data_IF_868018850362
#
_entry.id   IF_868018850362
#
_cell.length_a   1.000
_cell.length_b   1.000
_cell.length_c   1.000
_cell.angle_alpha   90.00
_cell.angle_beta   90.00
_cell.angle_gamma   90.00
#
_symmetry.space_group_name_H-M   'P 1'
#
loop_
_entity.id
_entity.type
_entity.pdbx_description
1 polymer ?
#
# COMPACT_ATOMS: atom_id res chain seq x y z
N UNK A 1 36.09 13.17 4.92
CA UNK A 1 36.55 14.26 3.66
C UNK A 1 37.29 13.22 2.60
N UNK A 2 36.82 13.61 1.65
CA UNK A 2 36.06 14.44 0.60
C UNK A 2 34.94 13.59 -0.34
N UNK A 3 33.54 13.78 0.71
CA UNK A 3 32.49 13.51 -0.66
C UNK A 3 31.54 14.03 -0.75
N UNK A 4 31.97 15.95 -0.62
CA UNK A 4 31.03 16.25 -0.85
C UNK A 4 31.20 17.33 -2.33
N UNK A 5 32.61 17.61 -3.00
CA UNK A 5 33.58 17.97 -3.84
C UNK A 5 32.86 17.54 -5.25
N UNK A 6 31.90 16.21 -5.43
CA UNK A 6 31.17 15.90 -6.43
C UNK A 6 30.59 17.08 -6.91
N UNK A 7 29.26 17.07 -5.86
CA UNK A 7 28.05 17.65 -6.21
C UNK A 7 27.95 19.06 -6.63
N UNK A 8 28.83 19.77 -5.96
CA UNK A 8 29.43 20.86 -5.95
C UNK A 8 29.29 21.09 -8.08
N UNK A 9 30.56 20.45 -8.47
CA UNK A 9 31.21 20.19 -9.82
C UNK A 9 30.04 20.10 -10.79
N UNK A 10 29.06 19.26 -10.45
CA UNK A 10 27.96 19.12 -11.16
C UNK A 10 26.78 20.20 -11.11
N UNK A 11 26.61 20.65 -10.33
CA UNK A 11 25.82 21.94 -10.18
C UNK A 11 26.23 23.50 -10.75
N UNK A 12 27.48 23.59 -11.10
CA UNK A 12 28.44 24.12 -11.63
C UNK A 12 28.09 24.56 -13.60
N UNK A 13 27.86 23.09 -13.55
CA UNK A 13 27.91 22.33 -15.59
C UNK A 13 26.56 22.82 -15.99
N UNK A 14 25.16 22.79 -15.00
CA UNK A 14 23.85 22.85 -15.00
C UNK A 14 23.31 24.76 -15.49
N UNK A 15 24.18 25.61 -14.92
CA UNK A 15 24.11 26.71 -15.16
C UNK A 15 24.82 27.11 -15.72
N UNK A 16 25.30 26.66 -16.69
CA UNK A 16 26.17 27.25 -18.27
C UNK A 16 25.24 27.96 -18.90
N UNK A 17 25.01 29.04 -19.45
CA UNK A 17 24.17 29.97 -20.34
C UNK A 17 25.00 29.78 -22.21
N UNK A 18 23.90 28.83 -22.65
CA UNK A 18 24.81 28.58 -23.79
C UNK A 18 25.08 29.79 -24.93
N UNK A 19 26.07 30.52 -24.71
CA UNK A 19 26.32 31.50 -25.97
C UNK A 19 27.68 31.22 -26.27
N UNK A 20 28.14 30.41 -27.37
CA UNK A 20 29.30 30.26 -28.22
C UNK A 20 29.46 28.68 -28.57
N UNK A 21 29.93 28.63 -30.36
CA UNK A 21 29.34 27.23 -30.63
C UNK A 21 30.85 26.80 -30.60
N UNK A 22 31.45 25.71 -30.51
CA UNK A 22 31.82 24.66 -31.49
C UNK A 22 31.71 23.05 -30.63
N UNK A 23 30.52 23.13 -31.13
CA UNK A 23 29.85 21.12 -30.80
C UNK A 23 31.30 20.17 -31.20
N UNK A 24 31.92 19.73 -29.72
CA UNK A 24 32.80 18.93 -29.92
C UNK A 24 31.92 17.52 -29.88
N UNK A 25 31.63 16.94 -30.55
CA UNK A 25 30.70 15.92 -31.02
C UNK A 25 31.42 14.81 -30.09
N UNK A 26 32.17 14.46 -30.19
CA UNK A 26 33.07 13.70 -29.45
C UNK A 26 33.16 13.51 -27.82
N UNK A 27 33.12 14.50 -27.01
CA UNK A 27 33.23 14.58 -25.78
C UNK A 27 31.66 14.46 -25.38
N UNK A 28 31.14 14.67 -26.18
CA UNK A 28 29.43 14.12 -25.79
C UNK A 28 29.64 12.35 -26.16
N UNK A 29 29.84 12.19 -27.10
CA UNK A 29 30.19 10.50 -27.71
C UNK A 29 30.29 9.79 -26.41
N UNK A 30 31.60 9.90 -26.09
CA UNK A 30 32.42 9.28 -24.57
C UNK A 30 32.00 9.89 -23.72
N UNK A 31 31.06 10.69 -23.48
CA UNK A 31 30.50 10.79 -22.18
C UNK A 31 29.06 10.19 -22.01
N UNK A 32 28.35 10.00 -23.27
CA UNK A 32 27.01 9.39 -23.42
C UNK A 32 27.73 7.64 -23.33
N UNK A 33 29.00 7.04 -23.81
CA UNK A 33 29.49 5.97 -23.71
C UNK A 33 29.75 5.56 -22.54
N UNK A 34 30.29 6.15 -21.43
CA UNK A 34 30.64 5.92 -19.96
C UNK A 34 29.58 5.85 -19.23
N UNK A 35 28.18 6.86 -19.38
CA UNK A 35 27.09 6.80 -18.88
C UNK A 35 26.32 5.05 -18.89
N UNK A 36 26.95 4.86 -20.21
CA UNK A 36 26.17 3.63 -20.84
C UNK A 36 26.72 2.42 -20.44
N UNK A 37 28.10 2.36 -20.33
CA UNK A 37 29.17 1.17 -19.84
C UNK A 37 28.67 1.34 -18.21
N UNK A 38 28.11 2.50 -17.67
CA UNK A 38 28.31 2.74 -16.01
C UNK A 38 27.14 1.95 -16.14
N UNK A 39 25.90 2.37 -16.87
CA UNK A 39 24.69 1.61 -16.28
C UNK A 39 24.30 0.08 -16.58
N UNK A 40 25.23 -0.09 -17.60
CA UNK A 40 25.03 -1.69 -18.09
C UNK A 40 26.13 -2.49 -16.86
N UNK A 41 27.20 -2.12 -16.19
CA UNK A 41 27.94 -2.82 -14.95
C UNK A 41 27.02 -2.52 -14.01
N UNK A 42 26.25 -1.26 -13.85
CA UNK A 42 25.26 -1.29 -12.71
C UNK A 42 24.07 -2.28 -12.66
N UNK A 43 23.81 -2.32 -13.75
CA UNK A 43 22.77 -3.71 -14.30
C UNK A 43 23.01 -5.17 -13.73
N UNK A 44 24.22 -5.51 -14.70
CA UNK A 44 25.06 -6.51 -14.54
C UNK A 44 25.75 -6.81 -13.34
N UNK A 45 25.75 -5.81 -12.41
CA UNK A 45 25.66 -5.73 -10.55
C UNK A 45 24.62 -6.06 -9.71
N UNK A 46 23.42 -5.89 -10.34
CA UNK A 46 22.26 -5.92 -9.92
C UNK A 46 21.92 -7.36 -9.90
N UNK A 47 22.39 -7.78 -11.31
CA UNK A 47 21.93 -9.63 -11.67
C UNK A 47 23.32 -10.71 -10.98
N UNK A 48 23.78 -9.78 -10.82
CA UNK A 48 25.31 -10.53 -10.08
C UNK A 48 25.16 -10.48 -8.10
N UNK A 49 23.89 -9.29 -7.68
CA UNK A 49 23.87 -9.45 -6.10
C UNK A 49 22.22 -9.77 -5.54
N UNK A 50 21.69 -10.59 -6.79
CA UNK A 50 20.00 -11.33 -6.51
C UNK A 50 20.97 -12.64 -6.61
N UNK A 51 21.97 -13.92 -6.12
CA UNK A 51 22.21 -15.11 -5.54
C UNK A 51 20.60 -15.44 -5.82
N UNK A 52 19.80 -15.69 -6.67
CA UNK A 52 18.23 -16.41 -6.21
C UNK A 52 18.27 -17.27 -5.28
N UNK A 53 18.05 -16.99 -4.43
CA UNK A 53 17.84 -17.79 -3.21
C UNK A 53 17.23 -19.57 -4.03
N UNK A 54 18.15 -20.55 -3.59
CA UNK A 54 17.71 -21.48 -3.79
C UNK A 54 16.29 -21.52 -3.38
N UNK A 55 15.44 -22.33 -4.34
CA UNK A 55 13.78 -22.03 -3.83
C UNK A 55 13.54 -22.90 -2.95
N UNK A 56 14.11 -23.78 -2.26
CA UNK A 56 14.27 -24.69 -1.36
C UNK A 56 14.51 -24.18 0.18
N UNK A 57 15.58 -22.87 -0.13
CA UNK A 57 15.05 -22.19 0.85
C UNK A 57 14.51 -20.85 1.34
N UNK A 58 13.87 -20.11 0.37
CA UNK A 58 12.97 -19.57 0.19
C UNK A 58 11.59 -20.26 0.95
N UNK A 59 11.09 -21.73 0.26
CA UNK A 59 10.38 -22.55 0.92
C UNK A 59 10.21 -22.25 2.28
N UNK A 60 11.13 -22.73 2.70
CA UNK A 60 11.86 -22.84 4.45
C UNK A 60 11.90 -21.82 5.13
N UNK A 61 12.11 -20.28 4.55
CA UNK A 61 11.86 -19.18 4.95
C UNK A 61 10.44 -18.36 5.48
N UNK A 62 9.70 -18.99 4.20
CA UNK A 62 8.07 -19.05 4.32
C UNK A 62 7.69 -19.83 5.67
N UNK A 63 8.01 -20.93 5.85
CA UNK A 63 7.87 -21.89 6.31
C UNK A 63 7.60 -21.33 7.80
N UNK A 64 9.29 -20.80 7.73
CA UNK A 64 9.49 -20.04 9.51
C UNK A 64 8.37 -19.00 9.84
N UNK A 65 8.41 -18.74 8.84
CA UNK A 65 7.57 -17.10 8.86
C UNK A 65 6.00 -17.51 9.26
N UNK A 66 5.53 -18.71 8.93
CA UNK A 66 4.15 -19.40 9.00
C UNK A 66 4.22 -19.58 10.36
N UNK A 67 5.29 -20.66 11.02
CA UNK A 67 5.14 -21.01 12.20
C UNK A 67 5.51 -19.87 13.34
N UNK A 68 6.13 -18.76 12.84
CA UNK A 68 6.24 -17.94 13.79
C UNK A 68 5.25 -16.95 14.36
N UNK A 69 4.10 -16.71 13.04
CA UNK A 69 3.18 -16.11 13.03
C UNK A 69 1.86 -16.98 13.73
N UNK A 70 1.73 -18.02 13.83
CA UNK A 70 1.03 -19.27 14.04
C UNK A 70 1.19 -19.36 15.87
N UNK A 71 2.50 -19.50 15.98
CA UNK A 71 3.15 -18.97 17.97
C UNK A 71 2.79 -17.89 18.68
N UNK A 72 2.87 -17.02 17.28
CA UNK A 72 2.67 -15.52 18.20
C UNK A 72 0.96 -14.98 18.76
N UNK A 73 0.14 -15.47 17.44
CA UNK A 73 -1.37 -15.57 17.27
C UNK A 73 -2.09 -16.43 18.48
N UNK A 74 -1.43 -17.48 19.30
CA UNK A 74 -1.87 -18.56 20.04
C UNK A 74 -1.76 -17.45 21.52
N UNK A 75 -0.56 -16.82 21.77
CA UNK A 75 -0.23 -16.69 22.97
C UNK A 75 -1.61 -14.69 22.82
N UNK A 76 -1.81 -13.92 22.29
CA UNK A 76 -2.34 -12.96 21.95
C UNK A 76 -3.97 -13.34 22.77
N UNK A 77 -4.19 -12.83 23.31
CA UNK A 77 -5.92 -12.98 23.45
C UNK A 77 -6.18 -12.82 22.09
N UNK A 78 -7.53 -13.99 21.87
CA UNK A 78 -8.21 -13.17 20.06
C UNK A 78 -8.53 -12.08 20.08
N UNK A 79 -8.43 -11.29 19.17
CA UNK A 79 -8.56 -9.84 18.58
C UNK A 79 -10.04 -9.99 18.69
N UNK A 80 -11.30 -9.66 19.48
CA UNK A 80 -12.31 -9.89 19.81
C UNK A 80 -13.06 -8.69 18.27
N UNK A 81 -13.05 -8.76 17.17
CA UNK A 81 -13.55 -8.35 16.48
C UNK A 81 -15.19 -7.69 16.84
N UNK A 82 -14.67 -6.06 17.17
CA UNK A 82 -16.47 -5.90 17.04
C UNK A 82 -16.48 -5.16 16.19
N UNK A 83 -17.99 -5.17 15.63
CA UNK A 83 -18.45 -4.35 14.40
C UNK A 83 -19.78 -3.38 15.42
N UNK A 84 -19.44 -3.17 16.51
CA UNK A 84 -19.81 -2.12 16.97
C UNK A 84 -19.74 -0.58 17.43
N UNK A 85 -20.48 0.62 16.59
CA UNK A 85 -20.15 1.54 16.81
C UNK A 85 -19.38 2.06 18.03
N UNK A 86 -18.74 2.41 18.14
CA UNK A 86 -18.14 3.25 19.91
C UNK A 86 -18.58 4.39 19.71
N UNK A 87 -19.53 5.18 19.18
CA UNK A 87 -20.22 6.01 19.60
C UNK A 87 -21.96 5.97 19.71
N UNK A 88 -22.23 5.36 19.18
CA UNK A 88 -24.01 4.85 19.64
C UNK A 88 -23.75 3.56 19.69
N UNK A 89 -22.88 2.64 20.30
CA UNK A 89 -23.13 1.31 20.30
C UNK A 89 -23.94 0.42 19.45
N UNK A 90 -24.37 0.98 18.41
CA UNK A 90 -25.01 -0.36 17.61
C UNK A 90 -24.27 -1.31 17.29
N UNK A 91 -24.80 -2.48 17.37
CA UNK A 91 -23.79 -3.87 17.33
C UNK A 91 -23.35 -4.46 15.85
N UNK A 92 -23.80 -3.54 14.90
CA UNK A 92 -23.94 -3.92 13.37
C UNK A 92 -24.55 -3.00 12.55
N UNK A 93 -24.16 -1.58 12.61
CA UNK A 93 -24.37 -0.56 11.62
C UNK A 93 -23.96 -0.68 10.21
N UNK A 94 -25.44 -0.90 9.83
CA UNK A 94 -25.43 -0.98 8.32
C UNK A 94 -24.45 -0.92 7.04
N UNK A 95 -23.48 0.73 7.32
CA UNK A 95 -22.64 1.21 6.97
C UNK A 95 -21.94 1.87 7.92
N UNK A 96 -20.38 1.46 7.44
CA UNK A 96 -19.29 2.38 8.38
C UNK A 96 -18.70 3.11 7.60
N UNK A 97 -17.99 4.16 8.28
CA UNK A 97 -16.93 5.17 7.90
C UNK A 97 -15.83 5.08 8.69
N UNK A 98 -14.83 5.00 7.77
CA UNK A 98 -13.56 5.26 8.26
C UNK A 98 -12.92 6.73 7.93
N UNK A 99 -12.08 6.82 9.26
CA UNK A 99 -11.27 8.37 9.36
C UNK A 99 -9.75 7.91 8.16
N UNK A 100 -9.49 8.54 7.35
CA UNK A 100 -8.63 9.04 6.52
C UNK A 100 -7.18 8.56 7.41
N UNK A 101 -7.07 9.64 8.17
CA UNK A 101 -5.63 9.52 9.17
C UNK A 101 -5.26 8.89 9.99
N UNK A 102 -6.82 8.58 10.84
CA UNK A 102 -6.60 8.01 11.95
C UNK A 102 -6.53 6.30 11.91
N UNK A 103 -7.68 5.79 10.95
CA UNK A 103 -7.80 4.70 11.04
C UNK A 103 -9.06 3.85 11.82
N UNK A 104 -9.56 5.48 12.55
CA UNK A 104 -10.71 4.67 13.54
C UNK A 104 -12.28 4.85 12.68
N UNK A 105 -13.13 3.53 13.02
CA UNK A 105 -13.90 3.38 12.28
C UNK A 105 -15.52 3.51 13.30
N UNK A 106 -15.90 4.31 12.35
CA UNK A 106 -17.90 4.54 12.87
C UNK A 106 -18.65 4.60 12.18
N UNK A 107 -19.85 4.64 12.99
CA UNK A 107 -21.21 3.99 11.56
C UNK A 107 -21.46 5.52 11.25
N UNK A 108 -21.79 5.36 9.76
CA UNK A 108 -22.09 6.53 8.63
C UNK A 108 -23.22 7.67 9.40
N UNK A 109 -24.24 7.21 10.40
CA UNK A 109 -25.28 8.04 11.31
C UNK A 109 -24.29 8.70 12.18
N UNK A 110 -23.26 8.30 12.69
CA UNK A 110 -23.11 9.32 13.76
C UNK A 110 -21.86 10.04 13.10
N UNK A 111 -21.21 9.73 12.03
CA UNK A 111 -20.54 10.66 11.48
C UNK A 111 -21.38 11.75 10.77
N UNK A 112 -22.35 11.54 10.35
CA UNK A 112 -23.35 12.46 9.46
C UNK A 112 -23.67 13.78 10.81
N UNK A 113 -23.71 13.01 11.48
CA UNK A 113 -24.62 13.97 12.69
C UNK A 113 -23.25 15.04 13.55
N UNK A 114 -22.09 14.77 13.18
CA UNK A 114 -20.78 15.66 14.02
C UNK A 114 -20.80 16.43 12.54
N UNK A 115 -21.09 15.98 10.97
CA UNK A 115 -20.81 16.59 10.03
C UNK A 115 -21.94 18.09 9.92
N UNK A 116 -23.02 17.73 10.32
CA UNK A 116 -23.54 18.52 10.64
C UNK A 116 -23.53 19.98 11.74
N UNK A 117 -22.84 18.74 12.96
CA UNK A 117 -22.27 20.20 13.77
C UNK A 117 -20.87 20.88 13.39
N UNK A 118 -20.56 20.56 12.30
CA UNK A 118 -19.48 21.27 11.64
C UNK A 118 -18.16 20.43 12.28
N UNK A 119 -18.31 19.63 13.00
CA UNK A 119 -17.07 18.88 13.47
C UNK A 119 -16.33 18.04 12.61
N UNK A 120 -14.99 17.93 12.05
CA UNK A 120 -14.17 17.25 11.38
C UNK A 120 -13.22 16.39 12.02
N UNK A 121 -13.02 16.28 13.42
CA UNK A 121 -12.31 15.49 14.56
C UNK A 121 -12.65 14.09 14.12
N UNK A 122 -11.81 13.57 14.44
CA UNK A 122 -12.03 11.83 14.98
C UNK A 122 -12.86 11.75 16.30
N UNK A 123 -13.87 11.58 16.33
CA UNK A 123 -14.55 11.02 17.91
C UNK A 123 -14.06 10.64 18.52
N UNK A 124 -12.72 9.63 18.70
CA UNK A 124 -11.99 8.73 19.24
C UNK A 124 -10.78 9.09 19.21
N UNK A 125 -9.67 9.88 18.56
CA UNK A 125 -8.49 10.57 19.37
C UNK A 125 -8.46 11.95 18.09
N UNK A 126 -9.76 11.89 18.13
CA UNK A 126 -9.84 14.18 18.22
C UNK A 126 -8.68 14.74 16.98
N UNK A 127 -8.14 13.80 16.21
CA UNK A 127 -7.68 14.31 15.19
C UNK A 127 -8.19 15.07 13.65
N UNK A 128 -7.61 15.85 13.02
CA UNK A 128 -8.80 16.31 12.05
C UNK A 128 -7.88 15.48 10.59
N UNK A 129 -9.74 15.28 10.47
CA UNK A 129 -9.68 14.26 9.06
C UNK A 129 -10.60 13.91 8.14
N UNK A 130 -10.64 13.41 7.01
CA UNK A 130 -11.78 12.99 6.34
C UNK A 130 -12.44 12.11 6.79
N UNK A 131 -13.21 11.43 6.32
CA UNK A 131 -13.60 9.84 5.91
C UNK A 131 -13.90 9.22 4.72
N UNK A 132 -14.19 8.14 4.66
CA UNK A 132 -14.28 6.98 3.51
C UNK A 132 -15.07 6.30 4.13
N UNK A 133 -16.55 6.04 3.27
CA UNK A 133 -17.42 5.20 3.04
C UNK A 133 -16.87 3.65 3.07
N UNK A 134 -17.23 2.28 4.54
CA UNK A 134 -16.75 1.05 4.01
C UNK A 134 -18.27 0.67 3.62
N UNK A 135 -17.81 0.15 2.02
CA UNK A 135 -19.24 -0.83 1.67
C UNK A 135 -18.57 -2.33 1.90
N UNK A 136 -19.57 -3.28 2.97
CA UNK A 136 -19.36 -4.96 2.71
C UNK A 136 -20.18 -4.87 1.91
N UNK A 137 -19.85 -6.64 1.30
CA UNK A 137 -20.45 -7.41 0.15
C UNK A 137 -21.33 -8.34 1.25
N UNK A 138 -22.70 -8.25 0.93
CA UNK A 138 -23.91 -9.23 1.43
C UNK A 138 -23.42 -10.48 1.13
N UNK A 139 -23.34 -11.56 1.37
CA UNK A 139 -22.91 -13.06 1.41
C UNK A 139 -24.26 -12.98 0.48
N UNK A 140 -24.27 -13.35 -0.63
CA UNK A 140 -26.10 -13.89 -1.48
C UNK A 140 -25.85 -14.97 -1.19
N UNK A 141 -26.80 -15.64 -0.12
CA UNK A 141 -27.49 -16.68 0.17
C UNK A 141 -28.11 -17.15 -0.95
N UNK A 142 -27.45 -17.82 -1.63
CA UNK A 142 -27.65 -19.00 -2.58
C UNK A 142 -28.99 -19.83 -2.22
N UNK A 143 -30.22 -19.51 -2.42
CA UNK A 143 -31.66 -20.20 -2.71
C UNK A 143 -30.96 -21.30 -3.97
N UNK A 144 -30.87 -22.88 -3.62
CA UNK A 144 -30.95 -23.96 -4.36
C UNK A 144 -32.65 -23.61 -4.97
N UNK A 145 -32.58 -23.80 -6.10
CA UNK A 145 -34.06 -23.43 -6.90
C UNK A 145 -33.94 -25.25 -6.88
N UNK A 146 -35.27 -25.58 -6.04
CA UNK A 146 -35.92 -26.82 -6.35
C UNK A 146 -36.31 -26.90 -7.85
N UNK A 147 -36.33 -27.20 -8.28
CA UNK A 147 -36.38 -27.62 -9.69
C UNK A 147 -36.46 -29.54 -9.75
N UNK A 148 -37.62 -29.55 -10.41
CA UNK A 148 -38.17 -30.89 -10.90
C UNK A 148 -39.57 -31.67 -9.63
N UNK A 149 -40.29 -31.86 -9.92
CA UNK A 149 -40.89 -32.56 -11.17
C UNK A 149 -42.20 -32.21 -11.28
N UNK A 150 -43.08 -31.78 -12.74
CA UNK A 150 -43.71 -32.09 -13.09
C UNK A 150 -44.58 -33.44 -13.92
N UNK A 151 -44.56 -34.58 -13.48
CA UNK A 151 -45.01 -35.67 -14.12
C UNK A 151 -46.40 -35.12 -15.04
N UNK A 152 -46.19 -35.79 -16.18
CA UNK A 152 -46.94 -35.68 -17.88
C UNK A 152 -48.02 -37.02 -17.30
N UNK A 153 -49.23 -36.16 -17.23
CA UNK A 153 -50.17 -36.91 -17.07
C UNK A 153 -51.10 -37.37 -19.14
N UNK A 154 -50.52 -38.43 -19.22
CA UNK A 154 -50.88 -38.88 -20.45
C UNK A 154 -52.50 -38.89 -20.74
#
# INVERSE_FOLDING_TARGET
>A
ADAMSEFELFSSYVTASPSSPRHDTRALFIMNRAIFIRMHLNLLRIEAREGLPDDLQRAQHVHQLREANDRSSISAPPLVYSRECPICNTPQPSVRVCYKVCGHITCLACTGEMMLQRERNCPVCREWTDYVSLHEEEEEEKTEDKRESKEEVE
#
